data_IF_463396141756
#
_entry.id   IF_463396141756
#
_cell.length_a   1.000
_cell.length_b   1.000
_cell.length_c   1.000
_cell.angle_alpha   90.00
_cell.angle_beta   90.00
_cell.angle_gamma   90.00
#
_symmetry.space_group_name_H-M   'P 1'
#
loop_
_entity.id
_entity.type
_entity.pdbx_description
1 polymer ?
#
# COMPACT_ATOMS: atom_id res chain seq x y z
N UNK A 1 2.66 0.13 39.00
CA UNK A 1 1.80 -1.43 39.23
C UNK A 1 0.72 -1.02 38.06
N UNK A 2 0.17 -0.27 38.29
CA UNK A 2 -1.44 -0.08 37.60
C UNK A 2 -1.28 -0.91 36.07
N UNK A 3 -0.04 -0.68 35.30
CA UNK A 3 0.06 -0.84 34.11
C UNK A 3 0.11 -2.75 33.92
N UNK A 4 0.14 -3.58 34.67
CA UNK A 4 0.05 -4.78 34.33
C UNK A 4 -1.64 -5.71 34.45
N UNK A 5 -1.77 -5.02 35.45
CA UNK A 5 -3.88 -5.27 35.59
C UNK A 5 -4.25 -4.93 34.59
N UNK A 6 -3.98 -3.37 33.82
CA UNK A 6 -4.32 -3.02 32.81
C UNK A 6 -3.96 -4.07 31.15
N UNK A 7 -3.12 -4.16 31.58
CA UNK A 7 -2.58 -5.07 30.50
C UNK A 7 -3.72 -6.65 30.14
N UNK A 8 -3.30 -7.23 31.36
CA UNK A 8 -4.25 -8.27 31.72
C UNK A 8 -5.61 -8.23 31.45
N UNK A 9 -6.33 -7.26 32.25
CA UNK A 9 -7.97 -6.85 31.68
C UNK A 9 -7.86 -6.87 30.33
N UNK A 10 -7.63 -5.79 29.42
CA UNK A 10 -7.38 -5.82 28.09
C UNK A 10 -7.31 -7.28 27.35
N UNK A 11 -6.35 -8.10 27.51
CA UNK A 11 -5.84 -8.76 27.35
C UNK A 11 -7.26 -10.33 27.46
N UNK A 12 -8.05 -10.36 28.50
CA UNK A 12 -9.44 -11.35 28.68
C UNK A 12 -10.40 -10.50 27.68
N UNK A 13 -10.64 -9.20 27.85
CA UNK A 13 -12.01 -8.86 27.70
C UNK A 13 -12.00 -7.92 25.93
N UNK A 14 -10.67 -7.92 25.88
CA UNK A 14 -10.52 -6.83 24.22
C UNK A 14 -11.61 -8.50 22.97
N UNK A 15 -12.02 -7.52 22.56
CA UNK A 15 -12.60 -8.60 20.75
C UNK A 15 -11.58 -8.00 19.79
N UNK A 16 -10.80 -6.91 20.16
CA UNK A 16 -10.22 -6.58 18.58
C UNK A 16 -9.27 -7.21 18.37
N UNK A 17 -8.84 -7.66 16.68
CA UNK A 17 -7.49 -8.19 16.23
C UNK A 17 -6.58 -8.10 16.99
N UNK A 18 -5.83 -9.11 17.25
CA UNK A 18 -4.30 -9.03 18.17
C UNK A 18 -2.95 -9.06 17.31
N UNK A 19 -2.15 -8.76 17.04
CA UNK A 19 -0.92 -9.12 16.90
C UNK A 19 -0.58 -10.79 17.07
N UNK A 20 -0.32 -11.31 15.66
CA UNK A 20 0.09 -12.63 15.92
C UNK A 20 0.98 -12.67 16.66
N UNK A 21 2.24 -12.05 16.50
CA UNK A 21 3.24 -11.80 17.70
C UNK A 21 3.00 -11.94 18.97
N UNK A 22 3.19 -13.04 19.73
CA UNK A 22 2.78 -12.72 20.87
C UNK A 22 3.72 -11.58 21.79
N UNK A 23 5.39 -11.07 21.39
CA UNK A 23 6.78 -10.68 21.81
C UNK A 23 6.42 -9.15 21.76
N UNK A 24 5.07 -8.94 21.16
CA UNK A 24 4.86 -7.08 20.76
C UNK A 24 3.98 -6.77 21.69
N UNK A 25 4.74 -5.62 22.00
CA UNK A 25 3.91 -4.97 23.23
C UNK A 25 2.92 -4.30 22.67
N UNK A 26 2.05 -4.34 21.67
CA UNK A 26 1.49 -3.28 21.04
C UNK A 26 0.47 -4.19 20.97
N UNK A 27 0.09 -5.40 21.33
CA UNK A 27 -1.01 -6.29 20.62
C UNK A 27 -2.04 -6.40 21.81
N UNK A 28 -2.15 -5.12 23.14
CA UNK A 28 -3.44 -4.83 23.69
C UNK A 28 -4.05 -3.64 23.19
N UNK A 29 -3.01 -3.29 22.05
CA UNK A 29 -4.60 -2.25 20.86
C UNK A 29 -4.62 -2.74 19.90
N UNK A 30 -5.21 -2.31 19.01
CA UNK A 30 -5.88 -3.20 17.20
C UNK A 30 -4.47 -3.04 16.70
N UNK A 31 -4.39 -3.73 16.34
CA UNK A 31 -3.15 -4.40 15.13
C UNK A 31 -3.24 -3.25 14.20
N UNK A 32 -1.66 -2.59 14.59
CA UNK A 32 -1.66 -2.01 13.96
C UNK A 32 0.14 -2.43 13.18
N UNK A 33 0.03 -2.16 11.99
CA UNK A 33 0.85 -3.44 11.16
C UNK A 33 2.19 -2.22 11.21
N UNK A 34 2.91 -2.26 12.37
CA UNK A 34 4.02 -1.81 12.72
C UNK A 34 5.43 -2.26 12.04
N UNK A 35 5.32 -3.53 12.14
CA UNK A 35 5.82 -4.37 11.49
C UNK A 35 6.22 -3.72 10.08
N UNK A 36 5.02 -3.52 8.95
CA UNK A 36 4.51 -3.14 7.62
C UNK A 36 5.87 -2.03 7.55
N UNK A 37 6.29 -1.12 8.44
CA UNK A 37 7.24 0.05 8.64
C UNK A 37 8.27 -0.39 7.69
N UNK A 38 8.80 -1.04 7.68
CA UNK A 38 10.28 -2.01 7.24
C UNK A 38 9.91 -2.67 5.52
N UNK A 39 8.51 -3.37 5.52
CA UNK A 39 8.34 -3.83 4.52
C UNK A 39 7.95 -2.91 3.61
N UNK A 40 8.43 -3.56 2.09
CA UNK A 40 8.39 -3.23 0.60
C UNK A 40 6.95 -2.89 0.23
N UNK A 41 6.42 -1.78 -0.13
CA UNK A 41 5.33 -1.75 -0.14
C UNK A 41 4.82 -1.01 -1.54
N UNK A 42 3.43 -0.84 -2.14
CA UNK A 42 2.81 0.65 -3.17
C UNK A 42 2.00 1.38 -2.57
N UNK A 43 2.15 2.43 -2.48
CA UNK A 43 1.56 3.54 -2.18
C UNK A 43 0.29 3.82 -3.15
N UNK A 44 -1.24 4.18 -2.60
CA UNK A 44 -1.87 4.70 -3.29
C UNK A 44 -2.97 5.34 -2.71
N UNK A 45 -3.00 7.14 -3.16
CA UNK A 45 -3.69 8.19 -2.07
C UNK A 45 -5.21 7.38 -2.73
N UNK A 46 -6.05 7.89 -0.81
CA UNK A 46 -7.23 7.02 -0.85
C UNK A 46 -8.13 8.62 -1.30
N UNK A 47 -7.53 9.39 -1.89
CA UNK A 47 -8.69 10.49 -3.10
C UNK A 47 -7.54 10.92 -3.56
N UNK A 48 -8.08 10.47 -4.93
CA UNK A 48 -7.89 10.70 -6.48
C UNK A 48 -8.57 11.52 -7.34
N UNK A 49 -7.62 11.87 -8.51
CA UNK A 49 -8.70 12.14 -9.53
C UNK A 49 -8.32 11.52 -10.88
N UNK A 50 -7.21 10.74 -10.59
CA UNK A 50 -6.48 9.47 -11.06
C UNK A 50 -5.86 8.31 -10.26
N UNK A 51 -5.51 7.37 -10.55
CA UNK A 51 -4.57 6.61 -9.79
C UNK A 51 -3.50 6.91 -10.05
N UNK A 52 -2.65 7.06 -9.02
CA UNK A 52 -0.70 6.81 -9.13
C UNK A 52 -0.67 6.33 -7.93
N UNK A 53 0.60 5.24 -8.35
CA UNK A 53 0.71 4.49 -7.49
C UNK A 53 2.21 4.48 -7.63
N UNK A 54 2.64 4.13 -6.35
CA UNK A 54 4.30 4.05 -5.96
C UNK A 54 5.17 3.09 -5.26
N UNK A 55 5.78 2.20 -5.92
CA UNK A 55 6.65 1.33 -4.98
C UNK A 55 7.88 1.94 -4.23
N UNK A 56 8.02 1.79 -2.70
CA UNK A 56 8.89 2.02 -2.16
C UNK A 56 9.39 0.56 -1.17
N UNK A 57 10.95 0.61 -1.84
CA UNK A 57 11.42 -0.55 -0.73
C UNK A 57 11.96 -0.24 0.25
N UNK A 58 12.12 0.74 0.73
CA UNK A 58 12.51 1.15 2.40
C UNK A 58 11.70 1.97 3.58
N UNK A 59 12.25 1.89 4.50
CA UNK A 59 11.21 2.22 5.78
C UNK A 59 10.77 3.16 5.51
N UNK A 60 9.04 3.63 5.42
CA UNK A 60 8.02 4.72 4.58
C UNK A 60 6.82 4.41 5.60
N UNK A 61 7.02 5.54 6.48
CA UNK A 61 5.25 5.36 6.70
C UNK A 61 4.50 5.90 6.24
N UNK A 62 3.32 5.13 6.15
CA UNK A 62 1.78 5.53 5.42
C UNK A 62 1.00 6.54 5.87
N UNK A 63 0.48 7.78 5.86
CA UNK A 63 -0.65 7.67 6.41
C UNK A 63 -1.72 6.98 6.15
N UNK A 64 -2.09 6.52 7.09
CA UNK A 64 -3.05 5.85 7.51
C UNK A 64 -4.43 6.40 6.86
N UNK A 65 -5.13 7.27 7.00
CA UNK A 65 -5.75 8.05 6.48
C UNK A 65 -5.89 8.35 5.09
N UNK A 66 -4.86 8.96 4.71
CA UNK A 66 -4.63 9.29 3.61
C UNK A 66 -4.06 8.40 2.03
N UNK A 67 -3.58 7.44 2.67
CA UNK A 67 -2.47 6.54 1.90
C UNK A 67 -3.58 4.84 2.09
N UNK A 68 -3.62 3.69 0.82
CA UNK A 68 -3.53 2.68 0.88
C UNK A 68 -2.02 2.24 0.55
N UNK A 69 -1.54 1.70 1.78
CA UNK A 69 -0.81 0.62 1.72
C UNK A 69 -1.06 -0.80 1.16
N UNK A 70 0.01 -1.46 0.29
CA UNK A 70 -0.57 -2.66 -0.40
C UNK A 70 1.10 -3.60 -0.42
N UNK A 71 0.73 -4.70 0.25
CA UNK A 71 1.93 -5.19 0.46
C UNK A 71 1.92 -6.51 0.21
N UNK A 72 2.77 -7.56 -0.52
CA UNK A 72 2.72 -9.06 -0.42
C UNK A 72 3.13 -9.89 0.44
N UNK A 73 2.59 -10.91 0.73
CA UNK A 73 2.64 -11.75 1.99
C UNK A 73 4.16 -11.98 2.09
N UNK A 74 5.20 -12.50 0.97
CA UNK A 74 6.27 -12.99 1.51
C UNK A 74 7.70 -11.44 0.69
N UNK A 75 6.76 -10.58 0.82
CA UNK A 75 7.89 -9.03 0.28
C UNK A 75 8.40 -9.38 -1.73
N UNK A 76 7.67 -9.93 -2.10
CA UNK A 76 8.23 -10.29 -3.45
C UNK A 76 8.01 -8.69 -3.87
N UNK A 77 9.74 -8.34 -4.13
CA UNK A 77 9.82 -6.64 -5.12
C UNK A 77 9.69 -7.02 -6.39
N UNK A 78 9.78 -8.14 -7.27
CA UNK A 78 9.08 -8.34 -8.63
C UNK A 78 7.88 -8.05 -9.04
N UNK A 79 7.26 -8.94 -8.01
CA UNK A 79 5.70 -8.61 -8.01
C UNK A 79 5.46 -6.97 -7.81
N UNK A 80 5.71 -6.61 -6.13
CA UNK A 80 5.40 -4.92 -6.43
C UNK A 80 6.03 -4.10 -7.15
N UNK A 81 6.87 -4.35 -7.85
CA UNK A 81 7.33 -3.77 -9.16
C UNK A 81 6.44 -3.59 -10.42
N UNK A 82 6.06 -5.13 -10.41
CA UNK A 82 5.01 -5.30 -11.67
C UNK A 82 3.59 -4.35 -11.54
N UNK A 83 3.11 -5.00 -10.08
CA UNK A 83 1.64 -4.24 -9.76
C UNK A 83 1.98 -2.88 -9.64
N UNK A 84 2.97 -2.35 -9.47
CA UNK A 84 3.09 -1.05 -9.49
C UNK A 84 2.94 -0.26 -11.03
N UNK A 85 3.37 -1.07 -11.75
CA UNK A 85 3.20 -0.60 -12.98
C UNK A 85 1.55 -1.09 -13.26
N UNK A 86 0.95 -2.32 -12.99
CA UNK A 86 -0.45 -2.46 -13.76
C UNK A 86 -1.18 -1.00 -12.73
N UNK A 87 -1.31 -0.65 -11.68
CA UNK A 87 -2.00 -0.25 -10.99
C UNK A 87 -1.19 1.69 -11.96
N UNK A 88 -0.75 1.85 -12.34
CA UNK A 88 -0.12 3.11 -12.86
C UNK A 88 -0.95 3.06 -14.62
N UNK A 89 -1.58 1.84 -14.78
CA UNK A 89 -2.09 1.70 -16.41
C UNK A 89 -3.36 2.58 -16.37
N UNK A 90 -3.94 2.83 -17.71
CA UNK A 90 -4.76 3.40 -18.10
C UNK A 90 -6.40 2.73 -17.60
N UNK A 91 -6.05 1.24 -17.83
CA UNK A 91 -6.84 0.10 -17.95
C UNK A 91 -7.47 0.09 -16.55
N UNK A 92 -6.71 0.28 -15.39
CA UNK A 92 -6.97 -0.14 -13.90
C UNK A 92 -7.49 1.34 -13.29
N UNK A 93 -7.02 2.39 -13.97
CA UNK A 93 -7.52 3.93 -13.86
C UNK A 93 -8.36 3.77 -13.99
N UNK A 94 -9.11 3.59 -15.33
CA UNK A 94 -10.46 3.38 -15.46
C UNK A 94 -11.97 2.62 -14.94
N UNK A 95 -11.02 1.56 -14.41
CA UNK A 95 -11.60 0.67 -13.43
C UNK A 95 -12.14 0.78 -11.95
N UNK A 96 -10.75 1.23 -11.34
CA UNK A 96 -10.83 2.49 -10.18
C UNK A 96 -11.60 3.51 -10.32
N UNK A 97 -12.23 3.90 -11.15
CA UNK A 97 -12.49 5.12 -11.02
C UNK A 97 -14.01 5.27 -10.90
N UNK A 98 -14.29 3.65 -12.17
CA UNK A 98 -16.01 3.60 -11.84
C UNK A 98 -16.13 2.93 -10.50
N UNK A 99 -15.59 2.11 -9.58
CA UNK A 99 -15.70 1.59 -8.33
C UNK A 99 -15.65 2.60 -7.15
N UNK A 100 -15.41 3.57 -7.49
CA UNK A 100 -14.74 4.77 -6.51
C UNK A 100 -15.86 5.25 -5.66
N UNK A 101 -15.83 5.40 -4.68
CA UNK A 101 -17.08 6.62 -4.20
C UNK A 101 -16.89 8.32 -4.38
N UNK A 102 -18.18 8.61 -4.06
CA UNK A 102 -18.03 10.19 -4.17
C UNK A 102 -16.91 10.87 -3.19
N UNK A 103 -16.44 11.71 -4.19
CA UNK A 103 -15.58 13.02 -3.28
C UNK A 103 -16.32 14.32 -3.90
N UNK A 104 -15.94 15.66 -3.51
CA UNK A 104 -15.60 16.78 -3.96
C UNK A 104 -14.99 17.39 -5.02
N UNK A 105 -15.19 18.45 -6.25
CA UNK A 105 -14.39 18.82 -6.95
C UNK A 105 -13.77 17.95 -7.79
N UNK A 106 -14.26 16.89 -7.87
CA UNK A 106 -13.83 15.75 -9.40
C UNK A 106 -13.28 15.05 -8.80
N UNK A 107 -12.73 14.91 -7.32
CA UNK A 107 -12.36 14.09 -7.19
C UNK A 107 -12.94 12.89 -6.45
N UNK A 108 -12.38 11.74 -6.15
CA UNK A 108 -13.00 10.48 -6.41
C UNK A 108 -12.43 9.39 -4.65
N UNK A 109 -13.29 8.93 -3.79
CA UNK A 109 -12.80 8.42 -2.68
C UNK A 109 -12.29 6.88 -3.33
N UNK A 110 -11.05 6.25 -3.15
CA UNK A 110 -10.80 5.06 -3.31
C UNK A 110 -9.79 4.63 -2.12
N UNK A 111 -10.83 4.61 -0.92
CA UNK A 111 -10.33 3.88 0.42
C UNK A 111 -10.09 2.68 -0.01
N UNK A 112 -9.97 1.41 1.03
CA UNK A 112 -9.23 0.09 1.11
C UNK A 112 -10.61 -0.70 0.70
N UNK A 113 -12.03 -0.32 1.12
CA UNK A 113 -12.87 -0.62 0.70
C UNK A 113 -13.40 -1.05 -1.36
N UNK A 114 -13.27 0.26 -1.27
CA UNK A 114 -13.04 0.68 -2.74
C UNK A 114 -12.08 -0.03 -3.40
N UNK A 115 -10.98 -0.05 -3.36
CA UNK A 115 -9.80 -0.44 -3.97
C UNK A 115 -9.59 -2.12 -3.73
N UNK A 116 -9.95 -3.08 -2.70
CA UNK A 116 -10.08 -4.16 -2.70
C UNK A 116 -10.97 -4.80 -3.94
N UNK A 117 -11.65 -3.73 -4.51
CA UNK A 117 -13.21 -4.54 -5.47
C UNK A 117 -12.76 -4.08 -6.85
N UNK A 118 -11.55 -3.61 -7.17
CA UNK A 118 -10.89 -3.35 -8.67
C UNK A 118 -10.03 -4.49 -8.82
N UNK A 119 -10.64 -5.31 -10.07
CA UNK A 119 -9.70 -6.46 -10.40
C UNK A 119 -8.55 -6.07 -10.72
N UNK A 120 -7.73 -6.93 -10.64
CA UNK A 120 -6.15 -7.14 -11.49
C UNK A 120 -5.71 -8.36 -12.26
N UNK A 121 -4.82 -7.88 -13.18
CA UNK A 121 -5.05 -9.70 -14.14
C UNK A 121 -4.04 -10.16 -12.89
N UNK A 122 -3.94 -12.05 -13.40
CA UNK A 122 -3.23 -13.01 -12.84
C UNK A 122 -1.60 -12.34 -13.40
N UNK A 123 -0.76 -11.94 -12.60
CA UNK A 123 0.86 -12.10 -14.05
C UNK A 123 1.62 -13.05 -13.83
N UNK A 124 1.87 -13.75 -15.05
CA UNK A 124 2.96 -14.61 -15.32
C UNK A 124 4.48 -14.29 -14.72
N UNK A 125 5.23 -15.42 -14.42
CA UNK A 125 6.63 -14.43 -14.36
C UNK A 125 7.09 -14.36 -15.67
N UNK A 126 6.91 -14.21 -16.93
CA UNK A 126 7.12 -13.54 -18.26
C UNK A 126 6.58 -12.14 -18.16
N UNK A 127 5.37 -11.97 -17.82
CA UNK A 127 4.54 -10.58 -17.85
C UNK A 127 4.86 -9.95 -16.73
N UNK A 128 5.76 -10.78 -15.15
CA UNK A 128 6.06 -9.82 -14.26
C UNK A 128 7.41 -9.28 -14.71
N UNK A 129 8.07 -10.03 -15.49
CA UNK A 129 9.79 -9.62 -15.70
C UNK A 129 9.41 -8.43 -16.93
N UNK A 130 8.72 -8.46 -17.83
CA UNK A 130 8.29 -7.37 -19.00
C UNK A 130 7.62 -5.96 -18.38
N UNK A 131 7.15 -6.04 -17.08
CA UNK A 131 6.26 -5.25 -16.11
C UNK A 131 7.47 -4.26 -15.76
N UNK A 132 8.29 -5.06 -15.06
CA UNK A 132 9.44 -4.90 -14.24
C UNK A 132 10.15 -3.95 -15.17
N UNK A 133 10.83 -4.13 -16.08
CA UNK A 133 11.81 -3.42 -17.06
C UNK A 133 11.38 -2.37 -17.27
N UNK A 134 10.11 -2.18 -17.90
CA UNK A 134 9.01 -0.83 -17.26
C UNK A 134 9.10 0.17 -16.55
N UNK A 135 8.71 -0.75 -15.48
CA UNK A 135 9.14 0.36 -14.16
C UNK A 135 10.65 0.39 -13.79
N UNK A 136 11.73 -0.20 -13.92
CA UNK A 136 13.02 0.02 -14.06
C UNK A 136 13.42 1.56 -14.96
N UNK A 137 13.10 1.08 -16.33
CA UNK A 137 13.38 2.10 -17.26
C UNK A 137 12.27 3.50 -16.91
N UNK A 138 10.86 4.03 -16.49
CA UNK A 138 10.35 5.03 -15.73
C UNK A 138 11.48 5.44 -14.86
N UNK A 139 11.42 4.49 -13.75
CA UNK A 139 12.31 5.02 -12.63
C UNK A 139 14.13 5.17 -12.83
N UNK A 140 14.92 5.49 -13.95
CA UNK A 140 15.29 5.34 -14.33
C UNK A 140 15.18 6.89 -15.29
N UNK A 141 14.26 7.32 -15.94
CA UNK A 141 13.92 8.53 -16.60
C UNK A 141 13.72 9.84 -15.80
N UNK A 142 13.07 8.88 -14.30
CA UNK A 142 12.83 9.96 -13.15
C UNK A 142 13.94 10.42 -13.02
N UNK A 143 14.93 9.52 -12.28
CA UNK A 143 15.88 9.99 -12.04
C UNK A 143 16.70 11.13 -12.91
N UNK A 144 16.70 10.55 -14.39
CA UNK A 144 17.72 11.27 -14.99
C UNK A 144 16.92 12.90 -15.28
N UNK A 145 15.90 12.98 -15.10
CA UNK A 145 15.00 13.98 -14.92
C UNK A 145 15.43 15.04 -13.62
N UNK A 146 15.29 14.39 -12.68
CA UNK A 146 15.58 15.21 -11.10
C UNK A 146 16.71 15.38 -11.26
N UNK A 147 17.96 14.81 -12.26
CA UNK A 147 19.05 15.12 -12.18
C UNK A 147 19.82 16.61 -12.81
N UNK A 148 18.91 16.77 -14.34
CA UNK A 148 18.88 17.23 -15.11
C UNK A 148 18.50 18.83 -14.56
N UNK A 149 17.32 18.55 -14.21
CA UNK A 149 16.33 20.14 -13.81
C UNK A 149 17.19 20.56 -12.71
N UNK A 150 18.40 20.30 -11.91
CA UNK A 150 19.45 21.03 -11.19
C UNK A 150 18.29 22.06 -9.99
N UNK A 151 17.62 20.95 -9.23
CA UNK A 151 17.56 21.12 -7.72
C UNK A 151 18.43 20.84 -6.62
#
# INVERSE_FOLDING_TARGET
PNGYDYLSYMNQHSTTEKVDNEDEFYRYTRETKLNSFQRPKIFIPMTIKNVKATFIEKNMFGDNSNMNSILDKYDDIIFLKAMCIVFNSKLFNDLAIILSGEASNGYRKLNKQFLKLVPVPILSTDSQNILVNFYEEISKLRNYISNSSGA
#
